data_IF_872254719425
#
_entry.id   IF_872254719425
#
_cell.length_a   1.000
_cell.length_b   1.000
_cell.length_c   1.000
_cell.angle_alpha   90.00
_cell.angle_beta   90.00
_cell.angle_gamma   90.00
#
_symmetry.space_group_name_H-M   'P 1'
#
loop_
_entity.id
_entity.type
_entity.pdbx_description
1 polymer ?
#
# COMPACT_ATOMS: atom_id res chain seq x y z
N UNK A 1 2.81 -10.91 16.31
CA UNK A 1 1.26 -10.22 16.02
C UNK A 1 1.21 -9.45 15.15
N UNK A 2 0.13 -9.65 13.95
CA UNK A 2 -0.88 -9.30 12.63
C UNK A 2 -1.27 -8.22 12.90
N UNK A 3 -0.74 -7.25 12.24
CA UNK A 3 -1.02 -5.56 12.57
C UNK A 3 -0.10 -4.49 12.36
N UNK A 4 -0.40 -3.13 11.52
CA UNK A 4 0.50 -2.07 11.44
C UNK A 4 1.57 -1.88 13.13
N UNK A 5 3.08 -1.47 12.64
CA UNK A 5 3.49 -1.43 14.05
C UNK A 5 4.36 -0.52 14.15
N UNK A 6 4.62 0.29 13.56
CA UNK A 6 5.40 1.55 13.30
C UNK A 6 5.02 2.18 12.14
N UNK A 7 4.84 3.67 12.56
CA UNK A 7 4.20 4.65 11.41
C UNK A 7 4.96 5.62 11.90
N UNK A 8 5.51 6.78 10.95
CA UNK A 8 5.27 7.93 10.40
C UNK A 8 4.84 8.80 9.94
N UNK A 9 3.91 9.86 11.04
CA UNK A 9 3.11 10.64 10.32
C UNK A 9 3.29 12.08 9.85
N UNK A 10 3.10 12.45 8.51
CA UNK A 10 3.53 13.42 8.35
C UNK A 10 2.35 14.36 7.61
N UNK A 11 2.22 15.96 8.09
CA UNK A 11 1.10 16.76 7.89
C UNK A 11 1.44 17.45 6.87
N UNK A 12 0.38 17.74 5.63
CA UNK A 12 0.51 18.63 4.36
C UNK A 12 -0.06 20.02 4.85
N UNK A 13 0.29 20.81 3.79
CA UNK A 13 -0.12 21.99 3.93
C UNK A 13 -1.80 22.05 4.13
N UNK A 14 -2.68 21.31 3.49
CA UNK A 14 -3.87 21.06 3.76
C UNK A 14 -4.24 20.88 5.16
N UNK A 15 -3.69 19.84 5.88
CA UNK A 15 -3.47 19.23 7.20
C UNK A 15 -3.32 20.92 8.26
N UNK A 16 -1.95 21.25 7.78
CA UNK A 16 -1.93 22.37 8.81
C UNK A 16 -3.02 23.33 8.71
N UNK A 17 -3.31 23.90 7.53
CA UNK A 17 -4.37 24.62 6.96
C UNK A 17 -5.93 24.64 7.81
N UNK A 18 -6.15 23.29 7.63
CA UNK A 18 -7.08 22.35 8.47
C UNK A 18 -7.07 22.91 10.06
N UNK A 19 -6.13 22.42 10.92
CA UNK A 19 -5.74 22.59 12.32
C UNK A 19 -6.16 24.01 12.20
N UNK A 20 -5.58 25.04 11.54
CA UNK A 20 -5.64 26.48 11.54
C UNK A 20 -6.79 27.21 11.77
N UNK A 21 -7.81 26.60 10.79
CA UNK A 21 -9.47 26.90 11.28
C UNK A 21 -9.74 26.43 11.84
N UNK A 22 -9.52 25.21 12.29
CA UNK A 22 -10.53 24.52 13.47
C UNK A 22 -10.11 25.42 15.28
N UNK A 23 -9.05 25.98 15.07
CA UNK A 23 -8.71 26.61 16.26
C UNK A 23 -9.47 28.29 16.05
N UNK A 24 -9.52 28.64 15.06
CA UNK A 24 -10.40 29.64 15.11
C UNK A 24 -12.08 29.92 14.91
N UNK A 25 -12.30 28.11 15.38
CA UNK A 25 -13.67 28.08 14.97
C UNK A 25 -14.81 28.52 13.56
N UNK A 26 -13.90 28.24 12.80
CA UNK A 26 -14.44 28.50 11.53
C UNK A 26 -14.72 27.12 10.53
N UNK A 27 -16.34 27.24 10.06
CA UNK A 27 -16.64 26.09 9.46
C UNK A 27 -15.21 26.17 8.33
N UNK A 28 -14.60 24.42 7.76
CA UNK A 28 -13.93 24.65 6.64
C UNK A 28 -14.28 24.85 5.69
N UNK A 29 -14.00 25.79 4.91
CA UNK A 29 -14.90 26.55 3.71
C UNK A 29 -14.72 25.13 2.54
N UNK A 30 -15.81 24.96 1.94
CA UNK A 30 -15.73 24.01 0.76
C UNK A 30 -14.33 24.17 0.04
N UNK A 31 -13.75 23.06 -0.86
CA UNK A 31 -12.87 23.36 -1.47
C UNK A 31 -13.45 22.91 -2.93
N UNK A 32 -13.23 23.72 -3.86
CA UNK A 32 -14.14 24.15 -5.10
C UNK A 32 -13.87 22.37 -5.70
N UNK A 33 -14.23 22.16 -5.99
CA UNK A 33 -14.86 20.42 -7.00
C UNK A 33 -14.86 20.97 -8.36
N UNK A 34 -13.40 20.51 -8.80
CA UNK A 34 -13.35 21.07 -10.27
C UNK A 34 -11.97 19.92 -10.83
N UNK A 35 -12.33 18.93 -11.09
CA UNK A 35 -11.70 18.17 -12.41
C UNK A 35 -12.08 17.53 -13.05
N UNK A 36 -12.68 17.11 -14.36
CA UNK A 36 -13.32 17.05 -15.03
C UNK A 36 -13.82 15.68 -15.46
N UNK A 37 -14.90 15.49 -15.89
CA UNK A 37 -15.55 14.07 -16.30
C UNK A 37 -14.49 13.67 -17.64
N UNK A 38 -13.48 12.61 -17.29
CA UNK A 38 -13.09 12.00 -18.49
C UNK A 38 -14.01 10.76 -18.83
N UNK A 39 -14.73 10.92 -19.68
CA UNK A 39 -15.55 9.22 -19.94
C UNK A 39 -14.57 8.29 -21.04
N UNK A 40 -13.76 7.85 -20.89
CA UNK A 40 -12.67 7.03 -21.22
C UNK A 40 -13.37 5.30 -21.80
N UNK A 41 -13.72 5.62 -23.01
CA UNK A 41 -14.84 4.17 -23.99
C UNK A 41 -13.48 3.01 -23.63
N UNK A 42 -14.19 2.11 -23.31
CA UNK A 42 -13.64 0.18 -23.26
C UNK A 42 -13.89 -0.18 -24.87
N UNK A 43 -13.12 0.22 -25.23
CA UNK A 43 -12.45 -0.51 -26.94
C UNK A 43 -12.17 -2.11 -26.49
N UNK A 44 -12.85 -3.46 -26.87
CA UNK A 44 -12.40 -4.60 -26.77
C UNK A 44 -11.40 -5.25 -27.48
N UNK A 45 -10.50 -6.03 -27.06
CA UNK A 45 -9.40 -6.41 -28.00
C UNK A 45 -9.43 -7.80 -27.50
N UNK A 46 -9.55 -8.54 -28.39
CA UNK A 46 -9.36 -10.04 -28.66
C UNK A 46 -7.84 -10.67 -28.31
N UNK A 47 -8.05 -12.09 -27.62
CA UNK A 47 -6.39 -12.77 -27.50
C UNK A 47 -5.96 -12.99 -28.67
N UNK A 48 -5.02 -12.60 -29.11
CA UNK A 48 -4.18 -13.56 -30.20
C UNK A 48 -2.90 -14.36 -29.46
N UNK A 49 -2.92 -15.64 -29.40
CA UNK A 49 -2.06 -16.69 -29.03
C UNK A 49 -0.61 -16.80 -28.43
N UNK A 50 -0.07 -16.93 -27.51
CA UNK A 50 1.29 -17.26 -26.84
C UNK A 50 1.70 -18.57 -27.10
N UNK A 51 2.43 -19.08 -27.75
CA UNK A 51 2.83 -20.92 -27.81
C UNK A 51 3.79 -20.69 -26.74
N UNK A 52 3.09 -22.26 -26.15
CA UNK A 52 3.97 -22.91 -24.77
C UNK A 52 5.45 -23.16 -25.33
N UNK A 53 6.47 -23.00 -24.73
CA UNK A 53 7.79 -24.10 -24.65
C UNK A 53 7.12 -25.33 -23.99
N UNK A 54 7.41 -26.50 -24.35
CA UNK A 54 7.86 -27.94 -23.87
C UNK A 54 9.12 -28.28 -23.11
N UNK A 55 9.05 -28.46 -21.56
CA UNK A 55 10.33 -28.64 -21.29
C UNK A 55 10.03 -30.07 -19.77
N UNK A 56 9.97 -31.54 -21.06
CA UNK A 56 9.91 -32.75 -20.23
C UNK A 56 11.22 -33.19 -19.18
N UNK A 57 10.67 -33.20 -17.48
CA UNK A 57 11.34 -34.23 -16.50
C UNK A 57 10.34 -34.57 -15.70
N UNK A 58 10.41 -36.01 -15.25
CA UNK A 58 9.93 -36.59 -14.26
C UNK A 58 10.21 -36.18 -12.74
N UNK A 59 9.00 -36.80 -12.29
CA UNK A 59 8.99 -37.44 -10.71
C UNK A 59 9.32 -36.43 -9.59
N UNK A 60 8.17 -36.29 -8.72
CA UNK A 60 8.67 -36.21 -7.39
C UNK A 60 6.86 -35.96 -6.70
N UNK A 61 6.41 -36.69 -6.03
CA UNK A 61 5.07 -36.95 -5.50
C UNK A 61 5.43 -35.25 -4.36
N UNK A 62 4.56 -34.48 -4.61
CA UNK A 62 3.96 -33.76 -3.22
C UNK A 62 2.44 -32.72 -3.91
N UNK A 63 1.61 -34.18 -3.71
CA UNK A 63 -0.09 -33.83 -4.10
C UNK A 63 -0.32 -33.52 -2.82
N UNK A 64 -0.29 -32.14 -2.28
CA UNK A 64 -1.17 -31.59 -1.29
C UNK A 64 -1.91 -30.34 -2.09
N UNK A 65 -3.25 -30.41 -2.79
CA UNK A 65 -3.55 -29.24 -3.27
C UNK A 65 -3.39 -28.02 -3.30
N UNK A 66 -2.66 -27.42 -4.10
CA UNK A 66 -2.52 -25.90 -4.76
C UNK A 66 -4.49 -25.77 -5.23
N UNK A 67 -4.96 -25.35 -4.25
CA UNK A 67 -6.37 -25.02 -4.65
C UNK A 67 -6.17 -24.03 -5.86
N UNK A 68 -6.72 -24.38 -6.92
CA UNK A 68 -6.68 -23.90 -7.75
C UNK A 68 -7.31 -22.33 -7.89
N UNK A 69 -7.08 -21.35 -7.89
CA UNK A 69 -7.88 -20.07 -7.70
C UNK A 69 -9.17 -19.74 -8.82
N UNK A 70 -10.43 -20.45 -8.59
CA UNK A 70 -11.45 -19.99 -9.07
C UNK A 70 -11.94 -18.69 -9.54
N UNK A 71 -11.64 -17.96 -10.58
CA UNK A 71 -11.88 -16.30 -10.76
C UNK A 71 -13.20 -16.26 -10.60
N UNK A 72 -13.77 -17.28 -11.29
CA UNK A 72 -15.40 -16.59 -11.40
C UNK A 72 -16.13 -16.72 -9.67
N UNK A 73 -15.23 -17.10 -8.55
CA UNK A 73 -15.48 -16.88 -7.26
C UNK A 73 -15.14 -15.55 -6.91
N UNK A 74 -14.65 -14.86 -7.34
CA UNK A 74 -13.80 -14.04 -7.12
C UNK A 74 -15.09 -12.70 -7.33
N UNK A 75 -15.68 -12.75 -8.58
CA UNK A 75 -17.06 -12.36 -9.28
C UNK A 75 -17.99 -12.54 -8.44
N UNK A 76 -18.48 -14.02 -8.10
CA UNK A 76 -19.70 -13.83 -7.28
C UNK A 76 -19.28 -13.07 -5.94
N UNK A 77 -18.17 -13.76 -5.03
CA UNK A 77 -17.86 -12.66 -3.76
C UNK A 77 -17.94 -10.91 -4.23
N UNK A 78 -17.57 -10.98 -5.00
CA UNK A 78 -17.67 -9.53 -5.74
C UNK A 78 -19.29 -8.94 -5.54
N UNK A 79 -20.20 -9.55 -6.73
CA UNK A 79 -21.37 -9.05 -6.74
C UNK A 79 -22.33 -9.46 -5.49
N UNK A 80 -21.84 -10.35 -4.17
CA UNK A 80 -22.24 -10.39 -3.08
C UNK A 80 -22.10 -9.09 -2.49
N UNK A 81 -20.60 -8.78 -2.02
CA UNK A 81 -20.13 -7.60 -1.24
C UNK A 81 -21.18 -6.23 -1.84
N UNK A 82 -21.24 -5.85 -2.96
CA UNK A 82 -22.06 -5.17 -3.62
C UNK A 82 -23.86 -5.24 -3.17
N UNK A 83 -24.11 -6.06 -3.56
CA UNK A 83 -25.70 -6.53 -2.91
C UNK A 83 -25.14 -6.31 -1.27
N UNK A 84 -25.11 -6.79 -0.65
CA UNK A 84 -25.27 -6.57 0.77
C UNK A 84 -24.44 -5.24 1.16
N UNK A 85 -23.91 -3.70 0.43
CA UNK A 85 -23.62 -3.03 0.94
C UNK A 85 -24.81 -2.21 0.39
N UNK A 86 -25.55 -2.36 -0.78
CA UNK A 86 -26.64 -1.60 -1.22
C UNK A 86 -27.50 -1.88 -0.30
N UNK A 87 -27.98 -3.09 0.27
CA UNK A 87 -28.71 -3.84 1.33
C UNK A 87 -28.48 -2.83 2.77
N UNK A 88 -27.72 -2.69 2.94
CA UNK A 88 -27.21 -1.87 4.12
C UNK A 88 -27.64 -0.71 3.81
N UNK A 89 -27.06 0.20 3.14
CA UNK A 89 -27.20 1.91 2.48
C UNK A 89 -27.44 1.98 1.50
N UNK A 90 -28.58 2.22 0.62
CA UNK A 90 -28.95 2.25 -0.45
C UNK A 90 -27.85 3.39 -1.35
N UNK A 91 -27.37 4.63 -0.45
CA UNK A 91 -26.89 5.47 -1.37
C UNK A 91 -25.49 5.22 -1.17
N UNK A 92 -25.50 4.32 -0.40
CA UNK A 92 -23.76 4.05 -0.23
C UNK A 92 -22.51 4.15 -1.36
N UNK A 93 -22.55 3.69 -2.85
CA UNK A 93 -22.40 4.12 -4.06
C UNK A 93 -22.39 4.92 -4.42
N UNK A 94 -23.26 5.99 -4.28
CA UNK A 94 -23.55 7.21 -4.74
C UNK A 94 -22.73 8.21 -4.03
N UNK A 95 -22.72 8.44 -2.55
CA UNK A 95 -21.60 8.86 -2.40
C UNK A 95 -20.11 8.44 -2.38
N UNK A 96 -19.55 7.11 -3.05
CA UNK A 96 -18.50 7.24 -3.04
C UNK A 96 -18.15 7.02 -4.22
N UNK A 97 -19.19 7.73 -5.20
CA UNK A 97 -19.00 8.12 -6.77
C UNK A 97 -18.64 9.41 -7.04
N UNK A 98 -19.36 10.09 -5.89
CA UNK A 98 -19.24 11.57 -5.82
C UNK A 98 -18.22 12.04 -5.40
N UNK A 99 -16.99 11.89 -4.49
CA UNK A 99 -16.37 12.09 -3.59
C UNK A 99 -15.14 11.65 -3.28
N UNK A 100 -14.12 11.82 -3.46
CA UNK A 100 -12.57 11.22 -3.17
C UNK A 100 -11.88 12.14 -2.80
N UNK A 101 -12.36 12.30 -1.28
CA UNK A 101 -11.60 13.33 -0.13
C UNK A 101 -10.97 12.58 0.97
N UNK A 102 -10.40 11.80 0.97
CA UNK A 102 -9.59 10.49 1.79
C UNK A 102 -8.31 11.35 2.64
N UNK A 103 -8.69 11.07 3.58
CA UNK A 103 -8.41 11.85 4.99
C UNK A 103 -6.76 11.63 5.15
N UNK A 104 -6.78 10.81 4.48
CA UNK A 104 -4.99 10.33 4.98
C UNK A 104 -4.60 9.34 3.57
N UNK A 105 -2.99 9.96 3.14
CA UNK A 105 -2.29 8.41 2.17
C UNK A 105 -1.57 7.53 2.76
N UNK A 106 -1.92 6.58 2.72
CA UNK A 106 -1.43 5.65 3.24
C UNK A 106 -0.05 5.04 2.40
N UNK A 107 0.92 4.81 2.98
CA UNK A 107 2.04 3.80 2.19
C UNK A 107 2.44 2.38 3.16
N UNK A 108 2.57 1.69 2.51
CA UNK A 108 2.41 0.20 3.22
C UNK A 108 2.89 -0.45 2.41
N UNK A 109 3.44 -1.62 2.89
CA UNK A 109 4.24 -2.64 2.34
C UNK A 109 2.83 -3.84 1.42
N UNK A 110 3.40 -4.22 0.57
CA UNK A 110 2.49 -5.13 -0.06
C UNK A 110 2.16 -6.29 0.31
N UNK A 111 2.51 -6.55 1.81
CA UNK A 111 2.10 -7.31 2.32
C UNK A 111 0.72 -7.78 2.66
N UNK A 112 -0.25 -9.00 2.35
CA UNK A 112 -1.59 -9.35 1.83
C UNK A 112 -2.42 -9.23 3.74
N UNK A 113 -1.44 -9.49 4.29
CA UNK A 113 -1.88 -9.73 6.07
C UNK A 113 -1.92 -8.27 6.35
N UNK A 114 -1.58 -6.61 5.67
CA UNK A 114 -1.61 -5.49 6.43
C UNK A 114 -2.62 -4.45 5.69
N UNK A 115 -4.02 -4.82 4.99
CA UNK A 115 -4.96 -3.89 4.32
C UNK A 115 -5.24 -2.77 5.29
N UNK A 116 -4.85 -1.12 4.45
CA UNK A 116 -5.16 -0.27 5.22
C UNK A 116 -6.49 0.27 5.96
N UNK A 117 -7.64 -0.35 5.01
CA UNK A 117 -9.19 -0.01 5.06
C UNK A 117 -9.32 -0.64 6.84
N UNK A 118 -8.79 -2.36 6.75
CA UNK A 118 -9.23 -3.07 8.10
C UNK A 118 -8.54 -2.76 9.05
N UNK A 119 -7.22 -2.13 8.78
CA UNK A 119 -6.56 -2.72 10.02
C UNK A 119 -6.89 -1.00 10.89
N UNK A 120 -7.43 -0.17 10.05
CA UNK A 120 -7.40 1.22 10.91
C UNK A 120 -8.76 1.44 10.98
N UNK A 121 -9.71 0.30 10.52
CA UNK A 121 -11.58 0.68 10.58
C UNK A 121 -11.78 1.80 9.53
N UNK A 122 -11.18 1.84 8.92
CA UNK A 122 -11.85 3.00 7.75
C UNK A 122 -12.29 2.32 6.68
N UNK A 123 -13.32 3.29 5.98
CA UNK A 123 -14.40 2.96 5.38
C UNK A 123 -13.99 3.01 3.73
N UNK A 124 -14.39 2.42 2.89
CA UNK A 124 -13.67 3.06 1.53
C UNK A 124 -14.13 4.50 0.91
N UNK A 125 -13.07 5.01 0.35
CA UNK A 125 -13.10 6.47 0.47
C UNK A 125 -12.00 7.63 1.03
N UNK A 126 -12.38 6.69 2.71
CA UNK A 126 -11.41 7.76 3.87
C UNK A 126 -9.88 7.65 3.66
N UNK A 127 -9.32 6.56 2.91
CA UNK A 127 -7.81 6.28 2.72
C UNK A 127 -7.77 6.56 0.65
N UNK A 128 -6.72 6.95 0.79
CA UNK A 128 -5.70 7.13 -0.86
C UNK A 128 -4.26 5.95 -0.35
N UNK A 129 -4.44 4.87 -1.17
CA UNK A 129 -3.22 3.85 -0.61
C UNK A 129 -2.36 3.64 -1.81
N UNK A 130 -1.08 3.34 -1.63
CA UNK A 130 0.22 3.33 -2.30
C UNK A 130 1.12 1.94 -1.09
N UNK A 131 1.29 1.39 -2.01
CA UNK A 131 1.26 0.23 -1.46
C UNK A 131 3.18 -0.59 -2.56
N UNK A 132 4.01 -1.13 -1.91
CA UNK A 132 5.30 -1.48 -2.70
C UNK A 132 6.00 -2.48 -1.69
N UNK A 133 7.14 -3.38 -1.78
CA UNK A 133 7.68 -4.04 -0.62
C UNK A 133 8.76 -3.06 0.01
N UNK A 134 8.13 -3.32 1.71
CA UNK A 134 8.50 -2.93 2.08
C UNK A 134 8.89 -1.38 2.81
N UNK A 135 7.37 -0.86 2.45
CA UNK A 135 6.87 0.23 2.45
C UNK A 135 7.72 1.63 2.11
N UNK A 136 8.63 1.73 0.90
CA UNK A 136 9.80 2.48 0.96
C UNK A 136 9.31 3.71 0.25
N UNK A 137 9.81 4.79 0.28
CA UNK A 137 9.52 5.85 -0.49
C UNK A 137 11.09 6.63 -0.80
N UNK A 138 11.15 5.85 -2.14
CA UNK A 138 12.18 6.50 -3.56
C UNK A 138 12.09 7.56 -3.61
N UNK A 139 12.75 8.77 -3.60
CA UNK A 139 12.82 10.10 -4.45
C UNK A 139 12.83 10.26 -5.93
N UNK A 140 13.64 8.97 -6.42
CA UNK A 140 13.84 8.43 -7.65
C UNK A 140 12.74 7.66 -8.48
N UNK A 141 11.60 7.16 -7.46
CA UNK A 141 10.41 6.03 -7.75
C UNK A 141 9.37 6.91 -8.17
N UNK A 142 9.17 6.96 -9.74
CA UNK A 142 8.12 7.67 -10.11
C UNK A 142 7.09 6.96 -9.65
N UNK A 143 6.78 6.30 -9.67
CA UNK A 143 5.62 5.25 -9.02
C UNK A 143 5.35 5.61 -7.11
N UNK A 144 5.95 5.78 -6.59
CA UNK A 144 5.57 6.19 -5.25
C UNK A 144 5.64 7.99 -5.40
N UNK A 145 6.18 8.74 -6.25
CA UNK A 145 6.26 10.11 -6.40
C UNK A 145 5.08 10.94 -6.95
N UNK A 146 4.70 10.07 -7.99
CA UNK A 146 3.38 10.17 -8.91
C UNK A 146 2.13 10.32 -7.76
N UNK A 147 2.22 9.10 -7.09
CA UNK A 147 1.21 8.82 -5.74
C UNK A 147 0.86 10.37 -5.17
N UNK A 148 2.60 10.42 -4.23
CA UNK A 148 2.56 11.34 -3.13
C UNK A 148 1.86 12.54 -4.06
N UNK A 149 2.36 13.05 -5.27
CA UNK A 149 1.95 14.23 -5.60
C UNK A 149 0.34 14.43 -5.73
N UNK A 150 -0.24 13.35 -6.80
CA UNK A 150 -1.50 13.02 -6.68
C UNK A 150 -2.47 13.41 -5.34
N UNK A 151 -2.09 12.90 -4.54
CA UNK A 151 -2.57 13.29 -3.09
C UNK A 151 -2.42 14.11 -2.52
N UNK A 152 -1.41 14.67 -2.81
CA UNK A 152 -0.81 15.95 -1.96
C UNK A 152 -1.66 17.35 -2.86
N UNK A 153 -1.39 17.45 -3.86
CA UNK A 153 -1.71 18.52 -4.86
C UNK A 153 -3.29 18.45 -5.55
N UNK A 154 -3.79 17.20 -5.57
CA UNK A 154 -5.03 17.13 -6.00
C UNK A 154 -5.89 16.53 -5.69
N UNK A 155 -5.79 16.00 -4.26
CA UNK A 155 -6.81 14.90 -3.44
C UNK A 155 -6.92 16.35 -1.94
N UNK A 156 -5.52 16.53 -2.09
CA UNK A 156 -5.40 17.80 -1.05
C UNK A 156 -5.37 16.91 0.30
N UNK A 157 -5.06 15.64 0.65
CA UNK A 157 -4.68 14.81 1.62
C UNK A 157 -4.38 15.35 2.78
N UNK A 158 -4.76 15.65 4.22
CA UNK A 158 -4.72 16.47 5.30
C UNK A 158 -3.16 15.46 5.88
N UNK A 159 -3.12 14.12 5.66
CA UNK A 159 -1.87 13.56 6.11
C UNK A 159 -0.86 12.67 5.41
N UNK A 160 -0.30 12.56 5.66
CA UNK A 160 0.61 11.00 4.81
C UNK A 160 0.95 10.18 5.81
N UNK A 161 0.81 9.09 5.90
CA UNK A 161 1.34 7.80 6.93
C UNK A 161 2.17 6.67 6.34
N UNK A 162 3.53 6.53 6.66
CA UNK A 162 4.47 5.34 6.07
C UNK A 162 4.00 4.48 6.81
N UNK A 163 3.48 3.44 6.58
CA UNK A 163 3.26 2.54 8.01
C UNK A 163 4.11 1.27 7.74
N UNK A 164 4.90 0.54 8.80
CA UNK A 164 5.48 -0.93 8.92
C UNK A 164 5.06 -1.72 9.58
N UNK A 165 5.40 -2.74 8.98
CA UNK A 165 4.91 -4.26 9.77
C UNK A 165 5.87 -5.08 10.79
N UNK A 166 5.82 -5.78 11.62
CA UNK A 166 7.20 -6.87 12.02
C UNK A 166 6.92 -7.72 11.14
N UNK A 167 7.73 -8.89 10.84
CA UNK A 167 8.16 -10.00 10.31
C UNK A 167 7.71 -9.66 8.81
N UNK A 168 8.28 -8.19 8.23
CA UNK A 168 8.39 -8.14 6.70
C UNK A 168 8.94 -9.00 5.80
N UNK A 169 8.82 -9.67 5.01
CA UNK A 169 9.66 -10.64 4.23
C UNK A 169 10.24 -9.61 3.17
N UNK A 170 10.16 -8.45 3.25
CA UNK A 170 11.22 -7.69 2.05
C UNK A 170 11.95 -6.69 2.98
N UNK A 171 11.77 -6.67 3.86
CA UNK A 171 13.22 -6.05 5.17
C UNK A 171 13.50 -7.55 5.47
N UNK A 172 13.11 -9.23 5.69
CA UNK A 172 14.19 -10.00 6.23
C UNK A 172 14.92 -10.50 4.67
N UNK A 173 14.61 -9.82 3.30
CA UNK A 173 15.09 -10.62 2.00
C UNK A 173 16.30 -9.89 1.87
N UNK A 174 16.26 -8.05 2.85
CA UNK A 174 17.81 -7.12 2.62
C UNK A 174 18.67 -7.72 3.23
N UNK A 175 18.36 -8.67 4.61
CA UNK A 175 19.02 -8.86 5.45
C UNK A 175 19.78 -10.02 4.87
N UNK A 176 19.31 -11.23 4.14
CA UNK A 176 19.74 -12.69 3.68
C UNK A 176 21.13 -12.39 2.74
N UNK A 177 22.05 -12.93 3.10
CA UNK A 177 23.44 -13.01 2.00
C UNK A 177 22.90 -13.39 0.46
N UNK A 178 22.01 -13.81 0.02
CA UNK A 178 21.52 -14.13 -1.15
C UNK A 178 21.28 -13.48 -1.89
N UNK A 179 21.55 -13.47 -3.64
CA UNK A 179 20.97 -12.46 -4.59
C UNK A 179 19.17 -13.27 -4.78
N UNK A 180 18.43 -11.68 -5.01
CA UNK A 180 17.77 -12.01 -5.50
C UNK A 180 16.89 -11.65 -6.70
N UNK A 181 17.51 -11.88 -7.57
CA UNK A 181 17.74 -11.04 -9.01
C UNK A 181 17.09 -9.42 -9.16
N UNK A 182 17.46 -9.63 -10.13
CA UNK A 182 16.59 -8.03 -10.74
C UNK A 182 14.74 -8.47 -10.95
N UNK A 183 14.44 -7.19 -10.48
CA UNK A 183 14.44 -6.09 -9.99
C UNK A 183 14.82 -5.93 -8.90
N UNK A 184 14.18 -7.02 -8.20
CA UNK A 184 13.48 -6.94 -6.39
C UNK A 184 15.07 -6.39 -6.03
N UNK A 185 16.54 -7.36 -6.37
CA UNK A 185 17.57 -6.97 -5.90
C UNK A 185 18.34 -5.59 -5.71
N UNK A 186 17.56 -4.99 -6.88
CA UNK A 186 18.20 -3.38 -6.53
C UNK A 186 17.14 -2.58 -6.07
N UNK A 187 15.65 -3.46 -6.10
CA UNK A 187 15.05 -2.55 -5.02
C UNK A 187 15.29 -2.64 -3.68
N UNK A 188 15.88 -3.88 -2.98
CA UNK A 188 16.24 -4.26 -1.53
C UNK A 188 17.88 -3.62 -1.38
N UNK A 189 18.23 -3.02 -1.94
CA UNK A 189 19.37 -2.11 -1.68
C UNK A 189 19.15 -0.89 -0.86
N UNK A 190 17.93 0.04 -0.83
CA UNK A 190 17.25 0.86 -0.21
C UNK A 190 16.97 0.63 1.31
N UNK A 191 16.55 -0.72 1.36
CA UNK A 191 16.76 -1.44 2.82
C UNK A 191 18.08 -1.87 3.25
N UNK A 192 18.94 -2.11 2.24
CA UNK A 192 20.40 -2.47 3.23
C UNK A 192 21.28 -0.58 3.35
N UNK A 193 21.07 0.01 2.35
CA UNK A 193 21.33 0.99 2.98
C UNK A 193 20.81 2.01 4.43
N UNK A 194 19.25 1.94 4.71
CA UNK A 194 19.12 1.76 6.07
C UNK A 194 20.23 1.37 7.01
N UNK A 195 19.83 -0.01 6.59
CA UNK A 195 20.97 -0.38 7.66
C UNK A 195 22.51 -0.24 8.11
N UNK A 196 22.85 0.05 7.08
CA UNK A 196 23.87 0.70 6.94
C UNK A 196 23.85 1.99 7.33
N UNK A 197 23.09 3.28 7.33
CA UNK A 197 22.95 3.88 8.18
C UNK A 197 23.11 3.64 9.56
N UNK A 198 22.63 2.75 9.83
CA UNK A 198 21.63 2.75 10.97
C UNK A 198 23.24 1.35 11.84
N UNK A 199 24.09 0.95 11.14
CA UNK A 199 24.63 -0.28 11.76
C UNK A 199 25.35 -0.64 12.99
N UNK A 200 25.55 0.38 13.07
CA UNK A 200 26.26 0.72 15.11
C UNK A 200 25.09 0.22 16.05
N UNK A 201 24.23 0.90 16.19
CA UNK A 201 22.65 0.20 17.08
C UNK A 201 21.90 -1.17 16.55
N UNK A 202 22.16 -1.44 15.18
CA UNK A 202 21.62 -2.33 14.81
C UNK A 202 22.45 -3.81 15.00
N UNK A 203 24.09 -3.39 14.86
CA UNK A 203 24.88 -4.83 15.72
C UNK A 203 25.10 -4.83 17.31
N UNK A 204 24.55 -3.86 18.07
CA UNK A 204 24.43 -3.89 19.59
C UNK A 204 23.32 -5.28 20.02
N UNK A 205 21.96 -5.05 19.45
CA UNK A 205 20.89 -5.72 19.40
C UNK A 205 21.28 -7.44 18.98
N UNK A 206 21.30 -8.32 20.21
CA UNK A 206 22.29 -9.46 19.98
C UNK A 206 21.03 -10.66 19.25
N UNK A 207 19.72 -10.68 19.47
CA UNK A 207 18.77 -11.25 18.29
C UNK A 207 18.51 -10.69 16.95
N UNK A 208 18.44 -11.39 16.43
CA UNK A 208 18.35 -11.54 14.97
C UNK A 208 16.98 -11.21 14.54
N UNK A 209 16.06 -11.59 15.24
CA UNK A 209 14.73 -10.95 15.29
C UNK A 209 14.31 -9.70 15.62
N UNK A 210 14.51 -9.81 17.42
CA UNK A 210 14.88 -8.13 17.61
C UNK A 210 15.07 -7.08 16.61
N UNK A 211 16.89 -7.41 15.88
CA UNK A 211 17.25 -6.92 15.16
C UNK A 211 16.43 -6.53 13.90
N UNK A 212 15.54 -7.43 13.21
CA UNK A 212 15.16 -7.30 12.11
C UNK A 212 13.91 -6.62 12.48
N UNK A 213 12.70 -6.28 13.50
CA UNK A 213 11.78 -5.51 14.55
C UNK A 213 12.51 -4.27 14.27
N UNK A 214 13.87 -3.92 14.57
CA UNK A 214 14.18 -3.12 14.55
C UNK A 214 14.48 -1.84 13.29
N UNK A 215 15.07 -2.76 12.23
CA UNK A 215 15.39 -2.47 11.02
C UNK A 215 14.35 -2.72 10.38
N UNK A 216 12.63 -2.54 10.59
CA UNK A 216 11.28 -2.54 10.00
C UNK A 216 11.16 -0.41 10.66
N UNK A 217 10.89 -0.76 11.96
CA UNK A 217 11.33 0.62 12.73
C UNK A 217 11.89 1.96 12.20
N UNK A 218 13.32 1.50 11.68
CA UNK A 218 14.77 2.52 11.16
C UNK A 218 14.01 2.62 9.94
N UNK A 219 13.34 1.77 8.94
CA UNK A 219 13.09 1.81 7.67
C UNK A 219 11.82 2.98 7.70
N UNK A 220 10.92 3.38 8.37
CA UNK A 220 9.41 3.76 8.54
C UNK A 220 10.05 5.17 9.51
N UNK A 221 11.65 5.33 9.50
CA UNK A 221 11.74 6.73 10.27
C UNK A 221 12.62 7.02 9.01
N UNK A 222 13.14 6.77 8.60
CA UNK A 222 13.76 7.11 6.75
C UNK A 222 13.30 7.31 6.33
N UNK A 223 11.98 6.71 5.51
CA UNK A 223 10.75 7.18 4.52
C UNK A 223 10.38 8.25 5.15
#
# INVERSE_FOLDING_TARGET
MLGWKTAKIASTRAGAELAACARRGMAAGVIPQGLGRHTTHMGSASPSGVRGFHQTAMGRDTDKEKAEWDFDQIFRKNRVWVSTKREQDSDFFKRLANTQHPKILWIGCSDARVPANTICGLTSGDVFVQRNIANMVVGTDANAMSVIQYAVDFLQVPHIVVCGHYDCGGVRAALRNMNHGSPLENWLRNIRDVWRLHREELKQIPSQEARVRRLVELNVAEQ
#
